data_IF_585369815470
#
_entry.id   IF_585369815470
#
_cell.length_a   1.000
_cell.length_b   1.000
_cell.length_c   1.000
_cell.angle_alpha   90.00
_cell.angle_beta   90.00
_cell.angle_gamma   90.00
#
_symmetry.space_group_name_H-M   'P 1'
#
loop_
_entity.id
_entity.type
_entity.pdbx_description
1 polymer ?
#
# COMPACT_ATOMS: atom_id res chain seq x y z
N UNK A 1 -13.55 -31.66 0.93
CA UNK A 1 -14.13 -30.66 -0.35
C UNK A 1 -13.10 -29.94 0.04
N UNK A 2 -12.21 -30.05 -0.57
CA UNK A 2 -10.42 -29.38 -0.64
C UNK A 2 -10.57 -28.23 -1.04
N UNK A 3 -11.01 -26.98 -1.10
CA UNK A 3 -11.19 -25.43 -1.32
C UNK A 3 -9.62 -24.86 -0.48
N UNK A 4 -9.32 -25.60 0.49
CA UNK A 4 -7.81 -25.08 1.23
C UNK A 4 -6.68 -25.28 0.85
N UNK A 5 -6.23 -26.38 -0.28
CA UNK A 5 -5.04 -26.68 -0.62
C UNK A 5 -4.76 -25.56 -1.82
N UNK A 6 -5.50 -24.93 -2.51
CA UNK A 6 -5.90 -24.50 -3.52
C UNK A 6 -5.23 -23.04 -3.86
N UNK A 7 -5.22 -22.21 -2.44
CA UNK A 7 -4.63 -20.53 -2.22
C UNK A 7 -3.57 -20.12 -2.33
N UNK A 8 -3.10 -21.17 -1.40
CA UNK A 8 -1.28 -21.33 -1.18
C UNK A 8 -0.76 -21.93 -2.23
N UNK A 9 -0.76 -23.17 -2.55
CA UNK A 9 -0.19 -24.05 -4.05
C UNK A 9 0.08 -23.60 -5.14
N UNK A 10 -0.99 -22.55 -5.59
CA UNK A 10 -0.60 -22.22 -7.10
C UNK A 10 0.12 -20.67 -7.04
N UNK A 11 0.74 -20.05 -5.80
CA UNK A 11 2.20 -18.70 -5.87
C UNK A 11 3.28 -19.68 -6.54
N UNK A 12 3.48 -20.37 -7.02
CA UNK A 12 4.42 -20.87 -7.39
C UNK A 12 4.63 -21.80 -8.91
N UNK A 13 3.61 -21.00 -9.68
CA UNK A 13 4.25 -21.27 -11.39
C UNK A 13 4.77 -19.96 -11.67
N UNK A 14 5.57 -19.86 -12.76
CA UNK A 14 6.23 -18.57 -13.08
C UNK A 14 5.25 -17.88 -13.83
N UNK A 15 4.06 -18.19 -14.00
CA UNK A 15 2.61 -17.23 -13.88
C UNK A 15 2.36 -17.03 -12.95
N UNK A 16 2.27 -17.33 -12.07
CA UNK A 16 1.78 -16.74 -11.08
C UNK A 16 2.27 -15.57 -10.47
N UNK A 17 3.76 -15.57 -10.24
CA UNK A 17 4.64 -14.24 -9.80
C UNK A 17 4.05 -12.70 -10.71
N UNK A 18 3.75 -13.32 -12.18
CA UNK A 18 3.86 -12.45 -12.82
C UNK A 18 2.37 -12.00 -12.73
N UNK A 19 1.18 -12.49 -12.57
CA UNK A 19 -0.12 -12.15 -12.24
C UNK A 19 -0.10 -11.50 -11.05
N UNK A 20 0.45 -12.12 -10.16
CA UNK A 20 0.77 -11.51 -8.90
C UNK A 20 0.99 -10.09 -8.56
N UNK A 21 1.75 -9.71 -9.60
CA UNK A 21 3.00 -8.14 -9.88
C UNK A 21 2.34 -7.63 -10.44
N UNK A 22 1.05 -8.10 -11.75
CA UNK A 22 0.48 -7.22 -12.45
C UNK A 22 -1.00 -6.83 -11.57
N UNK A 23 -1.48 -7.77 -10.47
CA UNK A 23 -2.58 -7.94 -9.98
C UNK A 23 -2.35 -6.44 -8.95
N UNK A 24 -1.08 -6.32 -8.65
CA UNK A 24 -0.80 -5.30 -7.50
C UNK A 24 -0.55 -4.08 -8.13
N UNK A 25 0.26 -3.68 -9.14
CA UNK A 25 0.26 -2.80 -10.03
C UNK A 25 -1.12 -1.91 -9.91
N UNK A 26 -1.69 -2.49 -11.17
CA UNK A 26 -3.57 -2.13 -11.35
C UNK A 26 -4.34 -1.73 -9.85
N UNK A 27 -3.90 -2.76 -9.38
CA UNK A 27 -4.84 -2.59 -7.45
C UNK A 27 -3.89 -1.24 -6.83
N UNK A 28 -2.85 -0.96 -7.15
CA UNK A 28 -1.96 0.37 -6.26
C UNK A 28 -2.34 1.07 -7.23
N UNK A 29 -2.34 1.32 -8.52
CA UNK A 29 -3.21 2.21 -9.11
C UNK A 29 -5.03 2.76 -9.04
N UNK A 30 -5.22 1.69 -9.12
CA UNK A 30 -7.03 1.65 -8.71
C UNK A 30 -6.83 2.32 -7.91
N UNK A 31 -6.32 2.00 -6.28
CA UNK A 31 -6.60 2.74 -4.78
C UNK A 31 -5.73 4.02 -4.99
N UNK A 32 -4.33 4.14 -5.78
CA UNK A 32 -4.42 5.78 -5.57
C UNK A 32 -5.42 6.70 -6.66
N UNK A 33 -5.93 6.23 -7.73
CA UNK A 33 -7.04 6.85 -8.65
C UNK A 33 -8.28 7.20 -7.68
N UNK A 34 -8.65 6.15 -6.82
CA UNK A 34 -10.04 6.10 -6.46
C UNK A 34 -10.18 6.66 -4.97
N UNK A 35 -9.35 6.44 -4.45
CA UNK A 35 -9.41 6.23 -3.12
C UNK A 35 -8.71 7.65 -2.65
N UNK A 36 -7.17 7.83 -3.44
CA UNK A 36 -6.24 8.31 -3.03
C UNK A 36 -6.09 9.98 -3.07
N UNK A 37 -6.06 9.90 -3.89
CA UNK A 37 -6.17 11.22 -5.19
C UNK A 37 -7.51 12.31 -5.00
N UNK A 38 -8.61 11.70 -4.75
CA UNK A 38 -9.93 12.50 -3.60
C UNK A 38 -9.81 12.61 -2.66
N UNK A 39 -8.99 12.01 -1.62
CA UNK A 39 -9.04 12.37 -0.30
C UNK A 39 -8.20 13.39 -0.14
N UNK A 40 -7.29 13.50 -1.39
CA UNK A 40 -5.78 14.76 -1.09
C UNK A 40 -6.78 15.96 -2.00
N UNK A 41 -7.84 15.52 -2.81
CA UNK A 41 -8.42 17.03 -3.55
C UNK A 41 -9.38 17.58 -2.66
N UNK A 42 -10.34 16.15 -1.98
CA UNK A 42 -11.34 17.21 -1.03
C UNK A 42 -10.53 18.00 0.02
N UNK A 43 -9.23 18.21 0.31
CA UNK A 43 -8.93 18.74 1.41
C UNK A 43 -7.74 19.76 0.66
N UNK A 44 -8.20 20.23 -0.85
CA UNK A 44 -7.59 20.89 -1.26
C UNK A 44 -6.11 21.11 -1.45
N UNK A 45 -5.22 19.94 -1.35
CA UNK A 45 -3.72 19.32 -1.63
C UNK A 45 -4.08 18.72 -3.03
N UNK A 46 -3.00 19.32 -3.91
CA UNK A 46 -2.92 18.45 -5.08
C UNK A 46 -1.31 17.80 -4.71
N UNK A 47 -1.46 17.08 -5.28
CA UNK A 47 0.05 15.37 -5.37
C UNK A 47 0.37 15.72 -6.16
N UNK A 48 2.00 16.25 -6.03
CA UNK A 48 2.48 17.02 -7.10
C UNK A 48 3.13 15.71 -7.00
N UNK A 49 3.78 14.24 -6.40
CA UNK A 49 5.31 13.87 -6.45
C UNK A 49 4.58 12.48 -5.68
N UNK A 50 4.91 11.43 -6.30
CA UNK A 50 4.77 9.83 -5.53
C UNK A 50 6.29 9.32 -5.56
N UNK A 51 6.59 9.10 -4.19
CA UNK A 51 7.90 8.41 -4.14
C UNK A 51 7.74 6.78 -4.07
N UNK A 52 8.70 6.06 -4.67
CA UNK A 52 8.25 5.04 -5.10
C UNK A 52 9.96 4.33 -4.53
N UNK A 53 9.95 2.83 -4.68
CA UNK A 53 11.38 2.22 -4.62
C UNK A 53 11.82 1.93 -6.30
N UNK A 54 12.88 1.45 -6.70
CA UNK A 54 13.49 1.04 -7.55
C UNK A 54 12.48 -0.79 -8.67
N UNK A 55 11.05 -1.14 -7.24
CA UNK A 55 10.71 -2.08 -8.05
C UNK A 55 10.26 -2.24 -9.36
N UNK A 56 10.45 -2.65 -10.25
CA UNK A 56 10.39 -2.92 -11.47
C UNK A 56 8.27 -3.04 -11.64
N UNK A 57 7.66 -3.49 -10.58
CA UNK A 57 6.58 -3.10 -10.80
C UNK A 57 6.23 -1.25 -10.52
N UNK A 58 6.94 -0.58 -9.98
CA UNK A 58 6.61 1.02 -10.55
C UNK A 58 7.73 1.70 -11.23
N UNK A 59 8.72 0.75 -11.70
CA UNK A 59 9.90 1.58 -12.70
C UNK A 59 9.88 0.70 -13.96
N UNK A 60 9.72 1.39 -14.51
CA UNK A 60 9.72 1.10 -16.20
C UNK A 60 10.21 2.14 -17.26
N UNK A 61 9.84 1.58 -18.74
CA UNK A 61 9.76 3.01 -19.91
C UNK A 61 8.67 3.59 -19.45
N UNK A 62 9.14 5.02 -19.45
CA UNK A 62 8.16 5.97 -19.33
C UNK A 62 6.89 6.20 -20.24
N UNK A 63 6.74 5.65 -21.59
CA UNK A 63 6.37 5.46 -22.62
C UNK A 63 5.01 4.32 -22.54
N UNK A 64 5.68 2.89 -21.72
CA UNK A 64 5.14 1.41 -21.93
C UNK A 64 4.88 1.20 -21.01
N UNK A 65 5.27 1.80 -19.45
CA UNK A 65 4.76 1.21 -18.09
C UNK A 65 3.53 1.62 -17.53
N UNK A 66 2.60 0.89 -17.22
CA UNK A 66 1.29 1.21 -17.08
C UNK A 66 1.08 2.52 -15.86
N UNK A 67 2.07 2.04 -15.08
CA UNK A 67 2.51 3.22 -13.53
C UNK A 67 3.06 4.31 -14.23
N UNK A 68 4.04 4.20 -14.99
CA UNK A 68 4.48 5.63 -15.04
C UNK A 68 3.60 6.21 -15.83
N UNK A 69 2.56 5.76 -17.24
CA UNK A 69 1.95 6.17 -18.02
C UNK A 69 0.62 7.08 -16.87
N UNK A 70 0.28 6.21 -15.67
CA UNK A 70 -0.78 6.54 -15.11
C UNK A 70 -0.05 8.40 -14.33
N UNK A 71 0.92 8.14 -14.02
CA UNK A 71 1.29 9.35 -12.90
C UNK A 71 1.37 10.85 -13.93
N UNK A 72 1.68 10.34 -15.02
CA UNK A 72 1.71 11.25 -16.34
C UNK A 72 0.41 11.77 -16.78
N UNK A 73 -0.64 11.28 -16.76
CA UNK A 73 -2.37 11.17 -17.18
C UNK A 73 -2.35 12.84 -16.07
N UNK A 74 -2.27 11.91 -14.97
CA UNK A 74 -2.54 13.03 -13.78
C UNK A 74 -1.68 13.83 -13.04
N UNK A 75 -0.54 14.40 -14.09
CA UNK A 75 0.72 15.51 -13.90
C UNK A 75 0.92 14.84 -12.34
N UNK A 76 1.53 13.87 -12.34
CA UNK A 76 2.37 13.47 -11.10
C UNK A 76 3.70 13.42 -11.32
N UNK A 77 4.83 14.06 -10.72
CA UNK A 77 5.73 13.80 -10.77
C UNK A 77 6.65 12.19 -10.03
N UNK A 78 6.74 11.17 -11.02
CA UNK A 78 7.18 9.88 -10.42
C UNK A 78 9.10 10.47 -10.25
N UNK A 79 9.32 9.97 -8.55
CA UNK A 79 10.22 9.79 -8.33
C UNK A 79 10.41 8.72 -7.53
N UNK A 80 12.14 8.18 -7.45
CA UNK A 80 12.31 7.06 -6.68
C UNK A 80 13.90 7.40 -5.98
N UNK A 81 13.53 6.47 -5.01
CA UNK A 81 14.81 6.28 -3.86
C UNK A 81 16.37 6.22 -4.70
N UNK A 82 16.75 7.00 -4.39
CA UNK A 82 18.37 6.97 -4.98
C UNK A 82 18.97 5.88 -4.14
N UNK A 83 19.51 4.88 -5.10
CA UNK A 83 20.20 3.60 -4.93
C UNK A 83 21.27 4.11 -3.72
N UNK A 84 21.46 3.49 -2.16
CA UNK A 84 21.56 3.99 -0.97
C UNK A 84 21.77 5.01 -0.49
N UNK A 85 20.76 5.31 -0.43
CA UNK A 85 19.86 6.64 0.79
C UNK A 85 19.17 5.62 1.43
N UNK A 86 19.03 5.19 2.52
CA UNK A 86 17.95 4.28 3.00
C UNK A 86 17.44 5.60 3.86
N UNK A 87 17.28 6.75 3.94
CA UNK A 87 16.43 7.42 4.92
C UNK A 87 14.79 7.20 4.62
N UNK A 88 14.64 7.44 3.46
CA UNK A 88 13.18 7.22 2.86
C UNK A 88 12.38 5.60 3.00
N UNK A 89 12.99 4.98 2.89
CA UNK A 89 12.69 3.84 3.20
C UNK A 89 12.44 3.37 4.17
N UNK A 90 13.24 3.73 5.32
CA UNK A 90 13.29 3.83 7.01
C UNK A 90 12.01 4.37 7.83
N UNK A 91 11.35 4.91 6.55
CA UNK A 91 10.18 5.48 7.11
C UNK A 91 9.10 4.54 7.25
N UNK A 92 8.92 3.87 5.59
CA UNK A 92 7.84 2.99 5.30
C UNK A 92 8.24 1.41 6.23
N UNK A 93 9.73 1.57 6.33
CA UNK A 93 9.97 0.01 7.29
C UNK A 93 9.38 0.76 8.77
N UNK A 94 9.57 1.68 9.21
CA UNK A 94 9.32 2.10 10.35
C UNK A 94 7.74 1.47 11.04
N UNK A 95 6.97 2.63 9.82
CA UNK A 95 5.54 2.53 9.82
C UNK A 95 5.04 1.08 9.25
N UNK A 96 5.64 0.40 8.79
CA UNK A 96 5.22 -1.50 8.76
C UNK A 96 5.65 -2.20 10.05
N UNK A 97 6.89 -1.98 10.82
CA UNK A 97 7.17 -2.67 11.94
C UNK A 97 6.40 -2.00 12.91
N UNK A 98 5.71 -0.69 13.03
CA UNK A 98 4.49 -0.15 14.38
C UNK A 98 3.36 -0.72 13.79
N UNK A 99 2.84 -1.18 12.74
CA UNK A 99 1.50 -1.68 12.38
C UNK A 99 1.51 -3.08 12.97
N UNK A 100 2.79 -3.63 12.45
CA UNK A 100 2.93 -5.26 12.98
C UNK A 100 2.98 -5.39 14.51
N UNK A 101 3.78 -4.54 15.16
CA UNK A 101 3.99 -4.51 16.56
C UNK A 101 2.69 -4.22 17.14
N UNK A 102 2.19 -3.01 17.40
CA UNK A 102 1.09 -2.33 18.04
C UNK A 102 -0.34 -3.16 17.44
N UNK A 103 -0.45 -2.98 16.10
CA UNK A 103 -2.02 -3.71 15.82
C UNK A 103 -1.69 -5.53 15.59
N UNK A 104 -1.07 -5.98 14.61
CA UNK A 104 -1.48 -7.08 14.00
C UNK A 104 -0.64 -8.28 14.90
N UNK A 105 0.00 -7.55 16.11
CA UNK A 105 0.50 -9.08 16.85
C UNK A 105 -0.33 -8.89 18.06
N UNK A 106 -0.91 -7.57 18.46
CA UNK A 106 -2.02 -7.56 19.57
C UNK A 106 -3.18 -8.38 19.37
N UNK A 107 -3.59 -7.74 18.25
CA UNK A 107 -5.11 -8.21 17.30
C UNK A 107 -4.89 -9.89 17.14
N UNK A 108 -3.86 -10.52 16.91
CA UNK A 108 -3.76 -12.31 16.14
C UNK A 108 -3.44 -12.67 17.70
N UNK A 109 -3.21 -11.85 18.72
CA UNK A 109 -3.53 -13.02 20.08
C UNK A 109 -4.71 -13.55 20.46
N UNK A 110 -6.23 -12.69 19.69
CA UNK A 110 -7.22 -12.88 20.24
C UNK A 110 -8.22 -13.44 18.91
N UNK A 111 -7.88 -12.92 18.07
CA UNK A 111 -8.31 -12.77 16.55
C UNK A 111 -7.66 -13.81 15.48
N UNK A 112 -8.36 -14.73 14.93
CA UNK A 112 -7.36 -15.49 13.58
C UNK A 112 -8.62 -15.05 12.31
N UNK A 113 -7.86 -14.59 11.37
CA UNK A 113 -8.52 -13.82 10.61
C UNK A 113 -8.37 -14.97 9.17
N UNK A 114 -9.80 -14.94 8.62
CA UNK A 114 -10.35 -16.26 7.67
C UNK A 114 -10.04 -15.74 6.44
N UNK A 115 -9.88 -14.17 5.75
CA UNK A 115 -9.97 -13.56 4.96
C UNK A 115 -9.09 -12.47 4.70
N UNK A 116 -8.61 -11.76 3.82
CA UNK A 116 -8.17 -10.34 3.81
C UNK A 116 -9.06 -9.09 4.40
N UNK A 117 -10.18 -9.26 3.77
CA UNK A 117 -11.42 -7.95 4.14
C UNK A 117 -10.97 -8.28 5.92
N UNK A 118 -10.96 -9.00 6.25
CA UNK A 118 -11.31 -9.29 7.68
C UNK A 118 -9.96 -8.22 8.70
N UNK A 119 -8.63 -8.67 7.72
CA UNK A 119 -7.85 -7.65 8.17
C UNK A 119 -7.85 -6.64 8.00
N UNK A 120 -8.37 -6.21 7.00
CA UNK A 120 -8.57 -4.70 6.19
C UNK A 120 -9.57 -3.94 7.35
N UNK A 121 -10.35 -4.55 7.80
CA UNK A 121 -11.53 -3.69 8.38
C UNK A 121 -10.96 -3.49 9.69
N UNK A 122 -10.25 -4.79 10.09
CA UNK A 122 -9.76 -4.72 11.47
C UNK A 122 -8.16 -3.16 11.38
N UNK A 123 -7.84 -3.53 10.37
CA UNK A 123 -6.83 -2.25 10.40
C UNK A 123 -7.09 -0.99 10.29
N UNK A 124 -8.38 -0.52 9.75
CA UNK A 124 -9.57 0.99 9.44
C UNK A 124 -10.11 1.18 10.49
N UNK A 125 -10.04 0.74 11.48
CA UNK A 125 -10.91 0.49 12.53
C UNK A 125 -9.37 1.13 13.75
N UNK A 126 -8.23 0.60 13.82
CA UNK A 126 -6.56 0.85 14.57
C UNK A 126 -7.04 2.23 13.91
N UNK A 127 -6.51 2.84 12.52
CA UNK A 127 -6.20 4.45 12.27
C UNK A 127 -7.25 4.77 12.75
N UNK A 128 -8.83 4.81 12.87
CA UNK A 128 -9.45 5.80 13.37
C UNK A 128 -9.17 5.96 14.80
N UNK A 129 -9.22 4.96 15.46
CA UNK A 129 -8.69 4.86 16.97
C UNK A 129 -7.55 5.56 17.07
N UNK A 130 -6.53 5.72 16.44
CA UNK A 130 -5.25 6.24 16.48
C UNK A 130 -5.01 7.56 16.17
N UNK A 131 -5.83 7.98 15.16
CA UNK A 131 -5.86 9.14 14.42
C UNK A 131 -7.08 10.44 15.50
N UNK A 132 -8.17 9.71 15.99
CA UNK A 132 -8.48 10.37 16.70
C UNK A 132 -8.09 10.60 18.47
N UNK A 133 -7.56 9.65 18.67
CA UNK A 133 -6.64 10.13 19.67
C UNK A 133 -4.89 10.97 19.87
N UNK A 134 -4.58 11.23 18.53
CA UNK A 134 -3.88 12.38 18.45
C UNK A 134 -4.32 13.87 18.78
N UNK A 135 -5.53 13.85 17.52
CA UNK A 135 -6.56 15.42 17.35
C UNK A 135 -7.12 15.82 18.81
N UNK A 136 -7.18 14.62 19.66
CA UNK A 136 -7.96 15.17 21.06
C UNK A 136 -6.42 15.90 21.86
N UNK A 137 -5.35 15.46 21.85
CA UNK A 137 -4.57 15.75 22.42
C UNK A 137 -3.48 17.22 21.76
N UNK A 138 -4.15 17.96 20.74
CA UNK A 138 -3.79 19.15 20.11
C UNK A 138 -4.97 20.14 20.88
N UNK A 139 -5.64 19.89 21.40
CA UNK A 139 -6.98 20.82 21.77
C UNK A 139 -6.77 20.86 23.56
N UNK A 140 -5.88 20.38 23.95
CA UNK A 140 -5.40 20.90 25.94
C UNK A 140 -4.61 20.87 25.93
#
# INVERSE_FOLDING_TARGET
>A
MFYEDFFVSKFFSLDSILFALFAFVTLFQGRLNNDVLPFFEEHNVKVQTVLTDNGREYCGREDQHPFELFLQLEDIEHRTTKVRRPRSNGYVERLHRTLLDEHFRIAGRSKFYESIDEMQIDLEIFFEDTITDELIKEET
#
